data_IF_719583594800
#
_entry.id   IF_719583594800
#
_cell.length_a   1.000
_cell.length_b   1.000
_cell.length_c   1.000
_cell.angle_alpha   90.00
_cell.angle_beta   90.00
_cell.angle_gamma   90.00
#
_symmetry.space_group_name_H-M   'P 1'
#
loop_
_entity.id
_entity.type
_entity.pdbx_description
1 polymer ?
#
# COMPACT_ATOMS: atom_id res chain seq x y z
N UNK A 1 -26.31 11.15 29.48
CA UNK A 1 -25.33 9.87 27.79
C UNK A 1 -25.85 8.63 28.35
N UNK A 2 -26.44 7.54 27.31
CA UNK A 2 -26.53 6.69 27.38
C UNK A 2 -25.03 5.70 26.98
N UNK A 3 -24.26 5.02 27.90
CA UNK A 3 -22.78 4.60 27.66
C UNK A 3 -23.69 3.49 26.88
N UNK A 4 -23.33 3.43 25.85
CA UNK A 4 -23.19 2.75 24.30
C UNK A 4 -22.14 1.17 24.63
N UNK A 5 -22.15 0.18 25.09
CA UNK A 5 -20.80 -0.83 25.19
C UNK A 5 -21.68 -2.10 24.88
N UNK A 6 -20.36 -2.91 23.93
CA UNK A 6 -20.93 -4.27 23.47
C UNK A 6 -21.31 -5.17 24.75
N UNK A 7 -20.49 -5.07 25.82
CA UNK A 7 -21.31 -5.52 26.89
C UNK A 7 -21.93 -5.62 27.75
N UNK A 8 -22.64 -4.60 27.04
CA UNK A 8 -24.11 -4.17 27.78
C UNK A 8 -25.21 -4.93 26.55
N UNK A 9 -25.06 -4.02 25.38
CA UNK A 9 -25.83 -3.98 24.18
C UNK A 9 -26.02 -5.60 23.28
N UNK A 10 -24.95 -6.19 23.45
CA UNK A 10 -24.46 -7.66 23.07
C UNK A 10 -24.51 -8.50 23.91
N UNK A 11 -24.54 -8.46 24.92
CA UNK A 11 -24.32 -9.65 26.16
C UNK A 11 -24.14 -11.00 25.84
N UNK A 12 -25.77 -11.04 24.89
CA UNK A 12 -26.19 -12.24 24.55
C UNK A 12 -25.36 -12.98 22.87
N UNK A 13 -24.65 -12.23 22.65
CA UNK A 13 -24.20 -12.35 20.99
C UNK A 13 -23.02 -12.70 20.89
N UNK A 14 -22.58 -12.86 21.78
CA UNK A 14 -20.83 -13.87 22.05
C UNK A 14 -20.60 -15.13 20.50
N UNK A 15 -21.04 -15.20 19.78
CA UNK A 15 -21.01 -16.40 18.55
C UNK A 15 -20.91 -15.57 17.49
N UNK A 16 -21.90 -14.16 17.56
CA UNK A 16 -22.17 -12.91 15.92
C UNK A 16 -21.03 -12.22 16.04
N UNK A 17 -20.47 -11.59 17.53
CA UNK A 17 -19.24 -10.74 17.43
C UNK A 17 -18.02 -11.89 17.27
N UNK A 18 -18.26 -12.95 17.94
CA UNK A 18 -16.82 -13.77 17.25
C UNK A 18 -16.58 -14.04 16.03
N UNK A 19 -17.65 -14.17 15.23
CA UNK A 19 -17.51 -14.38 13.54
C UNK A 19 -17.03 -13.54 12.76
N UNK A 20 -18.22 -12.36 13.25
CA UNK A 20 -17.73 -11.00 13.03
C UNK A 20 -16.17 -10.34 13.01
N UNK A 21 -15.55 -10.98 14.73
CA UNK A 21 -14.25 -10.25 14.80
C UNK A 21 -13.50 -11.63 14.34
N UNK A 22 -13.41 -12.60 13.37
CA UNK A 22 -12.79 -13.73 12.73
C UNK A 22 -12.94 -12.98 11.43
N UNK A 23 -14.00 -13.07 10.80
CA UNK A 23 -14.01 -12.64 9.13
C UNK A 23 -13.27 -11.23 8.71
N UNK A 24 -13.48 -10.07 10.32
CA UNK A 24 -12.38 -9.03 9.78
C UNK A 24 -11.06 -9.04 9.83
N UNK A 25 -10.59 -10.12 10.67
CA UNK A 25 -9.44 -10.65 10.59
C UNK A 25 -8.75 -10.77 9.59
N UNK A 26 -9.60 -11.75 8.81
CA UNK A 26 -9.54 -12.34 7.45
C UNK A 26 -9.30 -11.13 5.82
N UNK A 27 -10.31 -9.92 6.47
CA UNK A 27 -10.21 -9.10 5.57
C UNK A 27 -8.85 -8.31 5.36
N UNK A 28 -8.97 -8.16 7.09
CA UNK A 28 -7.18 -7.18 7.38
C UNK A 28 -6.23 -7.74 6.72
N UNK A 29 -5.78 -9.47 6.82
CA UNK A 29 -4.68 -10.40 6.17
C UNK A 29 -4.95 -9.63 4.57
N UNK A 30 -6.31 -10.00 4.28
CA UNK A 30 -6.01 -9.82 2.81
C UNK A 30 -5.87 -8.30 2.11
N UNK A 31 -6.20 -7.57 2.73
CA UNK A 31 -6.03 -5.62 2.73
C UNK A 31 -4.31 -5.73 2.97
N UNK A 32 -4.41 -6.70 3.97
CA UNK A 32 -2.30 -6.37 3.82
C UNK A 32 -1.95 -6.89 2.52
N UNK A 33 -2.21 -7.96 2.17
CA UNK A 33 -1.60 -8.74 0.82
C UNK A 33 -1.60 -7.16 -0.26
N UNK A 34 -2.75 -7.19 -0.31
CA UNK A 34 -3.18 -6.09 -1.32
C UNK A 34 -2.23 -5.15 -1.59
N UNK A 35 -1.77 -4.31 -0.43
CA UNK A 35 -1.21 -3.54 -0.33
C UNK A 35 0.41 -3.70 -0.38
N UNK A 36 1.05 -4.94 -0.13
CA UNK A 36 2.19 -5.27 -0.75
C UNK A 36 2.47 -5.49 -1.33
N UNK A 37 1.13 -6.22 -2.60
CA UNK A 37 1.48 -6.30 -4.14
C UNK A 37 1.06 -4.91 -4.92
N UNK A 38 0.53 -3.79 -3.99
CA UNK A 38 0.64 -2.51 -4.86
C UNK A 38 1.97 -1.79 -4.41
N UNK A 39 2.46 -2.16 -3.67
CA UNK A 39 4.15 -1.45 -2.97
C UNK A 39 5.14 -2.19 -3.95
N UNK A 40 4.95 -3.41 -4.09
CA UNK A 40 5.89 -4.00 -5.36
C UNK A 40 5.44 -3.33 -6.71
N UNK A 41 4.07 -3.45 -7.45
CA UNK A 41 4.28 -2.51 -8.44
C UNK A 41 4.87 -1.41 -8.52
N UNK A 42 4.65 -0.60 -7.49
CA UNK A 42 5.17 0.54 -7.41
C UNK A 42 6.74 1.12 -7.35
N UNK A 43 7.25 0.33 -6.46
CA UNK A 43 8.84 -0.32 -6.52
C UNK A 43 9.51 -0.40 -8.09
N UNK A 44 8.44 -1.02 -8.41
CA UNK A 44 9.11 -1.62 -9.81
C UNK A 44 9.16 -0.69 -10.88
N UNK A 45 7.93 0.17 -10.92
CA UNK A 45 7.41 1.35 -11.94
C UNK A 45 9.17 2.71 -11.70
N UNK A 46 8.94 2.88 -10.14
CA UNK A 46 10.15 3.65 -9.72
C UNK A 46 11.49 3.38 -10.30
N UNK A 47 11.92 2.60 -10.00
CA UNK A 47 12.79 1.40 -10.45
C UNK A 47 13.40 1.52 -12.58
N UNK A 48 12.19 0.99 -12.87
CA UNK A 48 12.24 1.34 -14.56
C UNK A 48 12.31 2.64 -14.71
N UNK A 49 11.58 3.92 -14.18
CA UNK A 49 12.33 5.50 -13.84
C UNK A 49 13.35 5.91 -14.06
N UNK A 50 13.71 5.77 -13.24
CA UNK A 50 14.95 5.56 -12.40
C UNK A 50 16.23 4.67 -13.35
N UNK A 51 15.94 3.79 -13.94
CA UNK A 51 16.59 3.43 -15.12
C UNK A 51 16.58 3.84 -16.54
N UNK A 52 15.15 4.35 -16.83
CA UNK A 52 15.50 5.04 -17.80
C UNK A 52 15.85 6.74 -18.24
N UNK A 53 15.80 7.38 -16.87
CA UNK A 53 16.49 8.62 -16.52
C UNK A 53 18.10 7.72 -17.05
N UNK A 54 18.38 7.68 -16.06
CA UNK A 54 20.34 7.29 -16.25
C UNK A 54 20.46 6.70 -17.18
N UNK A 55 19.64 6.13 -18.47
CA UNK A 55 20.13 5.90 -19.23
C UNK A 55 19.96 6.96 -20.37
N UNK A 56 18.96 7.41 -20.38
CA UNK A 56 19.14 9.21 -21.59
C UNK A 56 19.62 10.25 -20.75
N UNK A 57 20.21 10.08 -19.51
CA UNK A 57 20.64 11.23 -19.23
C UNK A 57 22.36 11.46 -19.79
N UNK A 58 22.47 12.60 -20.34
CA UNK A 58 23.54 12.56 -21.50
C UNK A 58 24.77 12.78 -20.76
N UNK A 59 26.15 12.30 -21.21
CA UNK A 59 27.05 12.36 -20.48
C UNK A 59 27.44 13.65 -20.47
N UNK A 60 28.77 14.34 -19.54
CA UNK A 60 28.77 15.60 -19.17
C UNK A 60 29.63 16.09 -20.13
N UNK A 61 30.51 15.04 -21.42
CA UNK A 61 30.68 15.67 -22.51
C UNK A 61 29.97 15.61 -23.80
N UNK A 62 28.38 14.92 -24.41
CA UNK A 62 27.75 15.42 -24.78
C UNK A 62 26.36 16.53 -24.78
N UNK A 63 26.49 16.66 -22.83
CA UNK A 63 25.90 17.97 -22.82
C UNK A 63 26.62 19.12 -22.83
N UNK A 64 27.80 19.35 -23.06
CA UNK A 64 28.82 20.63 -23.32
C UNK A 64 28.43 20.65 -24.87
N UNK A 65 28.31 19.51 -25.92
CA UNK A 65 28.26 19.61 -26.99
C UNK A 65 26.78 20.11 -28.03
N UNK A 66 25.73 19.65 -26.53
CA UNK A 66 25.09 19.61 -26.76
C UNK A 66 23.95 21.24 -26.25
N UNK A 67 24.52 21.81 -25.64
CA UNK A 67 24.14 23.30 -24.91
C UNK A 67 25.60 24.51 -26.11
N UNK A 68 26.45 23.76 -26.62
CA UNK A 68 27.07 24.89 -27.38
C UNK A 68 26.99 24.77 -28.93
N UNK A 69 25.87 24.28 -28.79
CA UNK A 69 25.58 24.13 -30.15
C UNK A 69 23.64 24.58 -30.59
#
# INVERSE_FOLDING_TARGET
MINRSWGIELWDQFDNVSKYTEKSVQFCEKYESFLKDRSTIEDDYARALKKLTKTYTPKSKEQEEFYNK
#
